data_IF_434731279404
#
_entry.id   IF_434731279404
#
_cell.length_a   1.000
_cell.length_b   1.000
_cell.length_c   1.000
_cell.angle_alpha   90.00
_cell.angle_beta   90.00
_cell.angle_gamma   90.00
#
_symmetry.space_group_name_H-M   'P 1'
#
loop_
_entity.id
_entity.type
_entity.pdbx_description
1 polymer ?
#
# COMPACT_ATOMS: atom_id res chain seq x y z
N UNK A 1 24.66 -15.25 13.38
CA UNK A 1 24.41 -15.70 12.49
C UNK A 1 23.14 -17.01 12.21
N UNK A 2 21.94 -16.82 11.79
CA UNK A 2 21.01 -17.85 12.31
C UNK A 2 21.66 -19.65 11.84
N UNK A 3 21.32 -20.32 12.91
CA UNK A 3 21.97 -21.69 12.53
C UNK A 3 20.91 -22.36 10.92
N UNK A 4 19.61 -21.75 10.77
CA UNK A 4 19.19 -21.99 9.95
C UNK A 4 18.48 -20.84 8.99
N UNK A 5 19.50 -20.11 7.72
CA UNK A 5 19.07 -19.25 6.97
C UNK A 5 17.58 -19.35 6.56
N UNK A 6 17.09 -20.21 6.51
CA UNK A 6 15.58 -20.65 5.30
C UNK A 6 14.30 -20.19 7.21
N UNK A 7 15.06 -19.33 8.14
CA UNK A 7 14.44 -19.59 9.58
C UNK A 7 15.08 -18.39 9.92
N UNK A 8 13.74 -17.60 9.66
CA UNK A 8 13.62 -15.87 10.33
C UNK A 8 12.55 -16.18 12.04
N UNK A 9 13.12 -16.05 13.16
CA UNK A 9 12.25 -16.29 14.38
C UNK A 9 12.25 -14.22 15.02
N UNK A 10 11.12 -14.43 15.15
CA UNK A 10 10.71 -12.74 15.32
C UNK A 10 10.14 -12.70 16.69
N UNK A 11 10.17 -11.04 17.11
CA UNK A 11 9.21 -10.95 18.44
C UNK A 11 7.87 -11.21 18.43
N UNK A 12 7.21 -11.79 19.72
CA UNK A 12 6.12 -11.94 19.48
C UNK A 12 5.23 -10.70 19.72
N UNK A 13 5.08 -9.77 18.95
CA UNK A 13 4.92 -8.42 19.56
C UNK A 13 2.59 -8.27 20.28
N UNK A 14 2.49 -9.92 20.22
CA UNK A 14 1.30 -10.04 21.22
C UNK A 14 1.74 -9.88 22.69
N UNK A 15 2.68 -10.19 22.99
CA UNK A 15 3.18 -9.69 24.52
C UNK A 15 3.82 -8.43 25.09
N UNK A 16 3.69 -7.52 23.66
CA UNK A 16 3.84 -6.23 23.88
C UNK A 16 2.80 -5.78 24.07
N UNK A 17 1.76 -5.97 23.91
CA UNK A 17 0.17 -5.53 23.68
C UNK A 17 -0.29 -5.19 22.56
N UNK A 18 0.44 -5.54 21.45
CA UNK A 18 0.28 -4.79 19.87
C UNK A 18 -1.23 -6.08 19.45
N UNK A 19 -1.79 -5.90 18.51
CA UNK A 19 -2.99 -6.64 18.47
C UNK A 19 -3.11 -6.13 16.86
N UNK A 20 -3.72 -7.49 16.18
CA UNK A 20 -4.49 -7.10 14.68
C UNK A 20 -5.34 -6.23 15.02
N UNK A 21 -5.85 -5.39 13.77
CA UNK A 21 -7.19 -5.49 13.46
C UNK A 21 -8.37 -6.26 12.78
N UNK A 22 -9.76 -5.69 13.22
CA UNK A 22 -10.24 -6.54 12.33
C UNK A 22 -10.60 -5.95 10.78
N UNK A 23 -10.39 -6.48 10.30
CA UNK A 23 -10.18 -5.78 8.68
C UNK A 23 -11.52 -5.90 7.82
N UNK A 24 -12.59 -5.82 8.77
CA UNK A 24 -14.00 -5.69 8.07
C UNK A 24 -14.30 -4.33 8.42
N UNK A 25 -14.13 -3.99 9.48
CA UNK A 25 -13.91 -2.60 10.19
C UNK A 25 -13.20 -1.64 10.03
N UNK A 26 -11.74 -2.27 9.17
CA UNK A 26 -10.90 -1.43 8.69
C UNK A 26 -10.19 -0.21 9.54
N UNK A 27 -9.67 0.89 9.44
CA UNK A 27 -8.82 1.50 10.12
C UNK A 27 -9.56 2.91 10.13
N UNK A 28 -9.78 3.58 11.63
CA UNK A 28 -10.48 4.50 11.59
C UNK A 28 -9.10 5.76 11.35
N UNK A 29 -9.39 7.06 11.59
CA UNK A 29 -8.21 8.20 11.34
C UNK A 29 -7.28 8.20 12.10
N UNK A 30 -7.20 7.62 13.50
CA UNK A 30 -6.32 7.63 14.17
C UNK A 30 -5.12 6.50 13.75
N UNK A 31 -5.93 5.75 13.32
CA UNK A 31 -4.67 4.61 12.71
C UNK A 31 -4.03 4.46 11.80
N UNK A 32 -4.75 5.16 10.79
CA UNK A 32 -4.29 5.61 9.45
C UNK A 32 -3.27 6.98 9.89
N UNK A 33 -3.42 7.74 10.75
CA UNK A 33 -2.24 8.55 10.94
C UNK A 33 -0.91 7.76 11.96
N UNK A 34 -1.29 6.90 12.45
CA UNK A 34 -0.12 6.09 12.90
C UNK A 34 0.76 5.74 11.79
N UNK A 35 -0.07 4.68 10.87
CA UNK A 35 0.41 4.41 9.42
C UNK A 35 1.03 5.62 8.41
N UNK A 36 0.63 6.52 8.73
CA UNK A 36 1.13 7.50 7.80
C UNK A 36 2.59 8.24 8.11
N UNK A 37 2.92 8.26 9.88
CA UNK A 37 3.82 9.28 10.80
C UNK A 37 4.99 7.30 10.40
N UNK A 38 4.51 6.11 10.06
CA UNK A 38 5.27 4.99 10.29
C UNK A 38 5.95 4.96 8.88
N UNK A 39 5.44 5.05 7.83
CA UNK A 39 5.27 4.91 6.41
C UNK A 39 6.05 6.02 6.19
N UNK A 40 6.07 7.49 6.45
CA UNK A 40 6.42 8.74 6.15
C UNK A 40 7.85 8.31 6.88
N UNK A 41 8.52 8.15 7.65
CA UNK A 41 9.50 7.77 7.91
C UNK A 41 10.48 6.58 7.58
N UNK A 42 9.79 5.56 7.20
CA UNK A 42 10.32 4.20 6.45
C UNK A 42 10.54 4.84 4.83
N UNK A 43 9.96 5.60 4.09
CA UNK A 43 10.58 6.09 2.98
C UNK A 43 11.33 6.87 3.31
N UNK A 44 11.31 7.64 4.01
CA UNK A 44 12.51 8.97 4.31
C UNK A 44 13.86 7.76 4.79
N UNK A 45 13.55 6.75 5.27
CA UNK A 45 14.75 6.25 5.73
C UNK A 45 15.21 5.44 4.33
N UNK A 46 14.53 4.68 3.92
CA UNK A 46 14.59 4.08 2.31
C UNK A 46 15.97 5.12 1.16
N UNK A 47 15.38 6.35 1.43
CA UNK A 47 15.82 7.05 0.43
C UNK A 47 17.02 7.49 0.89
N UNK A 48 17.46 8.04 2.27
CA UNK A 48 18.73 8.10 2.65
C UNK A 48 19.98 6.97 2.87
N UNK A 49 19.33 5.92 2.81
CA UNK A 49 19.83 4.48 2.72
C UNK A 49 19.95 4.48 1.11
N UNK A 50 19.24 4.55 0.06
CA UNK A 50 19.40 4.29 -1.04
C UNK A 50 20.79 4.90 -1.22
N UNK A 51 20.96 6.15 -0.96
CA UNK A 51 21.87 7.43 -1.18
C UNK A 51 23.15 6.89 -1.11
N UNK A 52 23.18 6.41 0.78
CA UNK A 52 24.38 5.74 0.88
C UNK A 52 25.14 4.56 0.55
N UNK A 53 24.23 3.72 0.01
CA UNK A 53 24.26 2.56 -0.16
C UNK A 53 23.01 1.55 -1.15
N UNK A 54 23.67 2.26 -2.87
CA UNK A 54 22.71 1.74 -3.41
C UNK A 54 22.26 0.36 -4.03
N UNK A 55 23.86 -0.23 -4.15
CA UNK A 55 23.69 -1.91 -4.04
C UNK A 55 22.61 -2.71 -3.11
N UNK A 56 22.85 -2.09 -1.70
CA UNK A 56 22.03 -2.77 -0.77
C UNK A 56 20.48 -2.48 -0.82
N UNK A 57 19.73 -1.63 -1.65
CA UNK A 57 18.53 -1.10 -2.01
C UNK A 57 18.39 -2.03 -2.95
N UNK A 58 19.34 -1.65 -4.05
CA UNK A 58 19.33 -2.28 -5.43
C UNK A 58 18.90 -3.48 -5.67
N UNK A 59 19.61 -4.76 -4.70
CA UNK A 59 19.39 -6.01 -4.30
C UNK A 59 18.22 -6.48 -4.24
N UNK A 60 17.26 -5.42 -3.92
CA UNK A 60 15.72 -5.97 -3.65
C UNK A 60 15.45 -5.69 -4.66
N UNK A 61 15.80 -5.35 -5.67
CA UNK A 61 15.02 -4.74 -6.75
C UNK A 61 15.58 -5.94 -8.33
N UNK A 62 15.55 -7.10 -7.53
CA UNK A 62 15.97 -8.18 -8.55
C UNK A 62 14.69 -8.97 -9.48
N UNK A 63 13.23 -8.63 -8.86
CA UNK A 63 12.48 -9.37 -9.39
C UNK A 63 11.78 -8.71 -10.76
N UNK A 64 12.76 -7.98 -11.54
CA UNK A 64 12.22 -7.04 -12.74
C UNK A 64 12.21 -8.44 -14.21
N UNK A 65 11.99 -9.60 -13.45
CA UNK A 65 12.14 -10.38 -14.88
C UNK A 65 10.94 -11.30 -14.72
N UNK A 66 10.07 -10.97 -13.68
CA UNK A 66 8.66 -11.61 -13.45
C UNK A 66 7.48 -10.64 -13.45
N UNK A 67 7.58 -9.46 -14.50
CA UNK A 67 5.93 -8.86 -14.91
C UNK A 67 5.73 -9.76 -15.55
N UNK A 68 5.12 -10.86 -14.76
CA UNK A 68 4.99 -12.73 -15.51
C UNK A 68 3.09 -12.65 -15.68
N UNK A 69 2.80 -13.03 -16.88
CA UNK A 69 1.56 -13.61 -17.39
C UNK A 69 0.69 -14.17 -16.32
N UNK A 70 1.43 -14.64 -15.18
CA UNK A 70 0.65 -15.45 -13.64
C UNK A 70 0.05 -13.86 -13.03
N UNK A 71 0.87 -12.58 -12.99
CA UNK A 71 0.00 -11.41 -12.68
C UNK A 71 -0.87 -10.79 -13.00
N UNK A 72 -0.73 -11.05 -14.39
CA UNK A 72 -1.85 -10.59 -15.39
C UNK A 72 -2.94 -10.72 -14.91
N UNK A 73 -2.90 -12.62 -15.11
CA UNK A 73 -3.99 -13.32 -15.12
C UNK A 73 -4.68 -13.28 -13.89
N UNK A 74 -3.76 -12.84 -12.38
CA UNK A 74 -4.54 -12.71 -11.54
C UNK A 74 -5.29 -11.33 -11.33
N UNK A 75 -4.76 -10.56 -12.08
CA UNK A 75 -5.68 -8.87 -12.01
C UNK A 75 -6.60 -9.06 -12.70
N UNK A 76 -6.63 -9.83 -14.03
CA UNK A 76 -7.86 -10.39 -14.42
C UNK A 76 -9.50 -10.74 -13.27
N UNK A 77 -8.47 -11.76 -13.19
CA UNK A 77 -9.32 -12.73 -12.02
C UNK A 77 -10.24 -11.75 -11.15
N UNK A 78 -8.98 -10.60 -10.44
CA UNK A 78 -9.70 -9.81 -9.60
C UNK A 78 -11.14 -9.01 -10.02
N UNK A 79 -10.81 -8.64 -11.22
CA UNK A 79 -11.83 -7.59 -12.16
C UNK A 79 -13.06 -8.68 -12.00
N UNK A 80 -12.68 -9.99 -12.66
CA UNK A 80 -13.91 -11.19 -12.71
C UNK A 80 -14.83 -10.77 -11.31
N UNK A 81 -13.79 -11.58 -10.30
CA UNK A 81 -14.40 -11.47 -8.57
C UNK A 81 -15.25 -10.56 -8.42
N UNK A 82 -14.92 -9.24 -8.59
CA UNK A 82 -15.69 -7.71 -8.53
C UNK A 82 -16.68 -7.68 -8.97
N UNK A 83 -16.79 -8.24 -10.30
CA UNK A 83 -18.16 -8.51 -10.88
C UNK A 83 -18.90 -9.16 -11.17
N UNK A 84 -18.74 -10.30 -10.34
CA UNK A 84 -19.36 -11.67 -9.84
C UNK A 84 -19.91 -11.27 -8.59
N UNK A 85 -18.92 -10.48 -7.49
CA UNK A 85 -19.64 -9.99 -6.44
C UNK A 85 -20.86 -8.59 -6.49
N UNK A 86 -20.38 -7.91 -7.48
CA UNK A 86 -21.53 -7.16 -8.18
C UNK A 86 -22.73 -7.18 -8.75
N UNK A 87 -22.78 -8.36 -9.70
CA UNK A 87 -23.90 -9.09 -10.24
C UNK A 87 -25.25 -9.05 -9.94
N UNK A 88 -26.14 -9.32 -8.74
CA UNK A 88 -26.84 -9.23 -7.96
C UNK A 88 -27.16 -7.65 -7.53
N UNK A 89 -26.50 -6.05 -7.31
CA UNK A 89 -26.62 -5.18 -6.94
C UNK A 89 -27.14 -4.25 -7.63
N UNK A 90 -28.00 -3.71 -8.12
CA UNK A 90 -28.30 -2.98 -8.57
C UNK A 90 -27.77 -1.60 -8.50
N UNK A 91 -27.79 -1.22 -7.52
CA UNK A 91 -26.88 0.11 -7.75
C UNK A 91 -25.33 0.47 -8.38
N UNK A 92 -24.88 -0.39 -8.39
CA UNK A 92 -23.25 -0.82 -9.20
C UNK A 92 -23.30 -1.35 -10.43
N UNK A 93 -24.03 -1.47 -11.32
CA UNK A 93 -24.55 -1.69 -12.70
C UNK A 93 -23.85 -1.32 -13.58
N UNK A 94 -23.32 -0.05 -13.28
CA UNK A 94 -22.04 0.74 -14.08
C UNK A 94 -20.67 0.25 -13.55
N UNK A 95 -20.28 0.10 -12.71
CA UNK A 95 -19.34 -0.87 -11.99
C UNK A 95 -19.13 -2.04 -12.76
N UNK A 96 -20.10 -3.15 -12.60
CA UNK A 96 -20.26 -3.73 -13.48
C UNK A 96 -19.92 -4.09 -14.63
N UNK A 97 -20.74 -3.40 -15.23
CA UNK A 97 -19.99 -3.04 -16.86
C UNK A 97 -18.77 -3.46 -17.26
N UNK A 98 -18.54 -2.22 -16.48
CA UNK A 98 -16.71 -1.28 -16.46
C UNK A 98 -16.02 -2.57 -16.67
N UNK A 99 -15.98 -3.50 -15.30
CA UNK A 99 -15.40 -4.77 -14.87
C UNK A 99 -15.29 -5.54 -15.93
N UNK A 100 -16.37 -5.85 -16.45
CA UNK A 100 -16.40 -6.95 -17.61
C UNK A 100 -15.81 -6.41 -18.54
N UNK A 101 -16.13 -5.44 -19.41
CA UNK A 101 -15.35 -5.02 -20.26
C UNK A 101 -13.31 -4.64 -20.34
N UNK A 102 -13.37 -4.25 -19.08
CA UNK A 102 -11.79 -4.18 -18.69
C UNK A 102 -11.11 -5.42 -18.52
N UNK A 103 -12.37 -6.88 -17.94
CA UNK A 103 -11.74 -8.23 -17.70
C UNK A 103 -11.27 -9.02 -19.30
N UNK A 104 -12.13 -8.54 -20.15
CA UNK A 104 -12.22 -9.31 -21.92
C UNK A 104 -10.96 -7.84 -22.13
N UNK A 105 -9.95 -7.02 -21.78
CA UNK A 105 -9.66 -6.05 -22.73
C UNK A 105 -7.95 -6.48 -21.84
N UNK A 106 -7.11 -5.69 -22.35
CA UNK A 106 -5.98 -5.31 -21.75
C UNK A 106 -5.61 -4.29 -21.11
N UNK A 107 -6.82 -3.51 -20.99
CA UNK A 107 -6.41 -2.07 -20.64
C UNK A 107 -5.77 -1.72 -18.99
N UNK A 108 -6.29 -2.60 -17.91
CA UNK A 108 -5.65 -2.62 -16.99
C UNK A 108 -3.94 -2.69 -16.79
N UNK A 109 -4.02 -4.36 -17.43
CA UNK A 109 -2.75 -4.39 -17.93
C UNK A 109 -1.75 -3.45 -18.34
N UNK A 110 -1.99 -2.82 -19.65
CA UNK A 110 -1.60 -1.42 -20.37
C UNK A 110 -1.35 -0.17 -19.14
N UNK A 111 -2.85 0.24 -18.57
CA UNK A 111 -2.07 1.04 -17.69
C UNK A 111 -1.21 0.92 -16.23
N UNK A 112 -1.26 -0.24 -15.97
CA UNK A 112 -0.14 -0.87 -14.91
C UNK A 112 0.94 -1.01 -15.08
N UNK A 113 1.38 -1.48 -16.54
CA UNK A 113 3.04 -1.29 -16.88
C UNK A 113 3.19 -0.44 -17.84
N UNK A 114 2.43 0.85 -18.24
CA UNK A 114 2.85 2.05 -18.37
C UNK A 114 3.11 3.01 -17.15
N UNK A 115 2.16 2.59 -15.96
CA UNK A 115 2.50 3.22 -14.64
C UNK A 115 4.04 2.58 -13.83
N UNK A 116 4.17 1.35 -13.74
CA UNK A 116 5.51 1.07 -13.17
C UNK A 116 7.21 1.34 -14.37
N UNK A 117 6.66 1.55 -15.32
CA UNK A 117 7.52 2.25 -16.22
C UNK A 117 8.09 4.20 -16.03
N UNK A 118 6.53 4.36 -15.80
CA UNK A 118 6.66 5.91 -15.24
C UNK A 118 6.99 6.12 -13.95
N UNK A 119 7.11 4.93 -13.20
CA UNK A 119 7.83 5.17 -11.42
C UNK A 119 9.11 4.49 -11.49
N UNK A 120 9.95 4.07 -12.45
CA UNK A 120 11.08 3.88 -12.47
C UNK A 120 11.75 5.12 -12.86
N UNK A 121 11.01 5.99 -13.82
CA UNK A 121 12.20 7.50 -13.91
C UNK A 121 11.41 8.61 -12.83
N UNK A 122 10.68 8.11 -12.20
CA UNK A 122 10.76 9.35 -10.73
C UNK A 122 11.60 9.88 -10.04
N UNK A 123 11.81 11.05 -9.52
CA UNK A 123 13.06 11.23 -8.77
C UNK A 123 12.90 10.84 -7.18
N UNK A 124 11.72 10.71 -6.71
CA UNK A 124 12.08 9.90 -5.52
C UNK A 124 11.15 9.02 -5.63
N UNK A 125 12.47 7.92 -5.38
CA UNK A 125 12.46 6.57 -4.95
C UNK A 125 12.57 5.86 -3.63
N UNK A 126 12.43 5.08 -3.43
CA UNK A 126 12.45 4.29 -1.93
C UNK A 126 12.10 3.06 -1.49
N UNK A 127 12.47 2.68 -0.72
CA UNK A 127 11.88 1.14 -0.18
C UNK A 127 10.65 1.34 0.36
N UNK A 128 9.70 0.43 -0.59
CA UNK A 128 8.34 0.38 -0.06
C UNK A 128 8.16 -1.03 0.72
N UNK A 129 7.24 -1.12 1.36
CA UNK A 129 6.55 -2.37 1.72
C UNK A 129 6.08 -3.57 0.79
N UNK A 130 5.38 -2.53 -0.27
CA UNK A 130 4.74 -2.79 -0.94
C UNK A 130 3.49 -4.46 -0.87
N UNK A 131 3.02 -4.23 0.58
CA UNK A 131 1.99 -4.74 0.15
C UNK A 131 1.07 -3.94 1.88
N UNK A 132 1.02 -3.26 1.40
CA UNK A 132 0.03 -1.55 2.63
C UNK A 132 -1.16 -2.05 3.47
N UNK A 133 -1.97 -3.36 3.39
CA UNK A 133 -2.85 -3.17 4.39
C UNK A 133 -3.33 -3.54 5.62
N UNK A 134 -4.06 -3.51 5.71
CA UNK A 134 -4.35 -3.34 7.29
C UNK A 134 -4.02 -4.93 8.22
N UNK A 135 -3.79 -6.06 7.67
CA UNK A 135 -3.59 -7.34 8.51
C UNK A 135 -2.08 -7.02 8.34
N UNK A 136 -1.46 -6.62 7.54
CA UNK A 136 0.52 -6.36 7.77
C UNK A 136 0.72 -5.63 8.28
N UNK A 137 -0.83 -5.28 9.67
CA UNK A 137 0.10 -4.28 10.93
C UNK A 137 -0.18 -4.45 11.75
N UNK A 138 -0.15 -4.52 13.30
CA UNK A 138 -0.65 -4.65 14.84
C UNK A 138 -0.81 -3.03 15.13
N UNK A 139 -1.42 -3.26 16.03
CA UNK A 139 -1.40 -1.46 16.61
C UNK A 139 -1.52 -2.22 18.57
N UNK A 140 -0.94 -1.02 19.08
CA UNK A 140 -0.98 -0.96 20.47
C UNK A 140 -2.21 0.24 21.20
N UNK A 141 -3.32 -0.29 21.88
CA UNK A 141 -4.05 0.68 22.94
C UNK A 141 -3.49 1.42 24.02
N UNK A 142 -4.04 2.77 24.07
CA UNK A 142 -3.82 3.01 25.50
C UNK A 142 -4.87 2.18 26.32
N UNK A 143 -5.16 2.98 27.56
CA UNK A 143 -6.65 2.37 28.43
C UNK A 143 -7.67 2.96 27.87
N UNK A 144 -7.99 3.98 27.14
CA UNK A 144 -9.14 4.30 26.49
C UNK A 144 -9.03 3.58 25.42
N UNK A 145 -8.67 2.93 24.77
CA UNK A 145 -8.74 2.15 23.13
C UNK A 145 -8.82 3.13 22.12
N UNK A 146 -7.59 3.74 22.36
CA UNK A 146 -7.18 4.62 21.35
C UNK A 146 -5.73 4.12 20.72
N UNK A 147 -5.79 3.65 19.59
CA UNK A 147 -4.38 3.15 18.98
C UNK A 147 -2.98 4.52 19.38
N UNK A 148 -2.01 3.91 19.89
CA UNK A 148 -0.65 5.14 20.35
C UNK A 148 0.35 4.43 19.80
N UNK A 149 0.03 3.01 19.01
CA UNK A 149 1.60 3.20 18.28
C UNK A 149 1.10 1.63 17.48
N UNK A 150 1.79 1.62 16.30
CA UNK A 150 1.98 0.65 15.01
C UNK A 150 3.41 -0.17 14.69
N UNK A 151 3.01 -1.12 14.55
CA UNK A 151 4.47 -2.15 13.86
C UNK A 151 3.72 -2.57 12.68
N UNK A 152 4.67 -2.20 11.32
CA UNK A 152 4.23 -2.77 10.12
C UNK A 152 4.94 -4.27 9.80
N UNK A 153 4.17 -4.98 9.40
CA UNK A 153 5.15 -6.39 9.23
C UNK A 153 5.12 -7.22 8.25
N UNK A 154 5.20 -8.03 7.54
CA UNK A 154 5.59 -8.64 6.26
C UNK A 154 6.51 -8.31 5.40
N UNK A 155 7.24 -7.96 5.75
CA UNK A 155 8.48 -7.26 4.31
C UNK A 155 8.50 -8.28 3.02
N UNK A 156 8.37 -9.21 3.13
CA UNK A 156 8.62 -9.89 1.82
C UNK A 156 8.29 -9.56 0.51
N UNK A 157 7.53 -8.49 0.47
CA UNK A 157 7.55 -7.62 -1.14
C UNK A 157 8.35 -6.36 -1.17
N UNK A 158 9.17 -6.51 -0.48
CA UNK A 158 9.45 -5.08 0.03
C UNK A 158 10.64 -4.93 -1.55
N UNK A 159 10.89 -3.80 -2.15
CA UNK A 159 10.94 -3.31 -3.47
C UNK A 159 11.26 -1.48 -3.17
N UNK A 160 12.08 -1.18 -4.07
CA UNK A 160 12.80 0.47 -4.71
C UNK A 160 11.68 0.74 -5.60
N UNK A 161 10.15 1.70 -4.14
CA UNK A 161 9.64 1.84 -5.38
C UNK A 161 8.81 3.63 -5.28
N UNK A 162 7.71 3.97 -5.61
CA UNK A 162 7.47 5.14 -5.54
C UNK A 162 6.81 5.32 -4.21
N UNK A 163 7.33 6.23 -3.45
CA UNK A 163 6.36 6.25 -2.02
C UNK A 163 4.64 6.35 -1.91
N UNK A 164 4.47 6.94 -2.94
CA UNK A 164 3.01 7.38 -2.76
C UNK A 164 2.40 6.43 -3.34
N UNK A 165 2.60 5.29 -4.61
CA UNK A 165 1.94 4.28 -4.74
C UNK A 165 1.22 3.65 -3.45
N UNK A 166 2.72 2.91 -2.32
CA UNK A 166 2.08 2.77 -1.32
C UNK A 166 0.99 3.01 -0.32
N UNK A 167 1.44 4.38 -0.25
CA UNK A 167 0.67 5.68 0.87
C UNK A 167 -1.02 5.10 0.10
N UNK A 168 -1.40 5.59 -0.81
CA UNK A 168 -2.41 5.53 -2.00
C UNK A 168 -3.23 4.20 -1.78
N UNK A 169 -2.22 2.71 -1.89
CA UNK A 169 -2.92 1.62 -1.98
C UNK A 169 -3.63 1.59 -0.47
N UNK A 170 -2.83 1.87 0.93
CA UNK A 170 -2.69 1.64 2.07
C UNK A 170 -4.44 2.38 2.49
N UNK A 171 -4.35 4.02 2.10
CA UNK A 171 -5.56 4.30 2.39
C UNK A 171 -7.20 3.48 1.42
N UNK A 172 -6.74 3.98 0.48
CA UNK A 172 -7.96 2.49 -0.34
C UNK A 172 -8.20 1.46 0.13
N UNK A 173 -7.54 0.53 0.53
CA UNK A 173 -7.76 -0.68 0.86
C UNK A 173 -8.40 -1.04 2.45
N UNK A 174 -7.55 0.02 3.33
CA UNK A 174 -7.46 -0.42 4.77
C UNK A 174 -7.78 0.69 5.48
N UNK A 175 -8.24 2.27 5.03
CA UNK A 175 -8.68 3.00 5.55
C UNK A 175 -10.55 2.63 5.60
N UNK A 176 -11.48 3.42 6.34
CA UNK A 176 -12.60 3.30 6.52
C UNK A 176 -13.51 3.94 5.48
N UNK A 177 -14.86 4.43 5.52
CA UNK A 177 -15.86 4.91 4.82
C UNK A 177 -15.21 6.44 5.17
N UNK A 178 -15.22 6.60 6.73
CA UNK A 178 -15.41 8.42 7.20
C UNK A 178 -13.95 8.91 6.51
N UNK A 179 -13.05 8.05 6.58
CA UNK A 179 -11.59 8.81 6.53
C UNK A 179 -11.49 8.58 5.31
N UNK A 180 -12.19 8.31 3.96
CA UNK A 180 -12.31 8.09 2.77
C UNK A 180 -13.02 9.10 2.10
N UNK A 181 -14.17 9.33 2.90
CA UNK A 181 -14.95 10.45 1.97
C UNK A 181 -14.23 11.99 2.72
N UNK A 182 -14.04 11.92 4.48
CA UNK A 182 -13.54 13.27 4.99
C UNK A 182 -11.66 13.56 5.37
N UNK A 183 -11.38 12.78 5.32
CA UNK A 183 -10.28 12.88 5.84
C UNK A 183 -8.93 12.48 5.30
N UNK A 184 -9.12 12.22 3.64
CA UNK A 184 -7.73 11.31 2.52
C UNK A 184 -7.13 12.81 2.85
N UNK A 185 -7.43 14.24 2.67
CA UNK A 185 -6.85 15.36 2.50
C UNK A 185 -6.04 15.73 3.52
N UNK A 186 -5.99 15.66 4.86
CA UNK A 186 -5.52 15.59 6.28
C UNK A 186 -4.26 14.69 6.34
N UNK A 187 -4.64 13.14 5.65
CA UNK A 187 -3.37 12.44 5.56
C UNK A 187 -2.04 12.61 4.82
N UNK A 188 -2.72 13.12 3.22
CA UNK A 188 -1.82 13.44 2.64
C UNK A 188 -1.23 14.86 3.23
N UNK A 189 -1.68 15.71 3.20
CA UNK A 189 -1.08 16.76 3.93
C UNK A 189 -0.15 16.04 5.10
N UNK A 190 -0.59 15.32 5.70
CA UNK A 190 0.27 14.95 7.23
C UNK A 190 1.31 14.20 6.39
N UNK A 191 1.17 12.87 5.44
CA UNK A 191 2.42 12.38 5.03
C UNK A 191 3.60 13.00 4.28
N UNK A 192 3.15 14.59 3.46
CA UNK A 192 4.09 15.36 2.73
C UNK A 192 4.63 15.98 3.59
N UNK A 193 4.15 16.10 4.94
CA UNK A 193 4.68 17.32 5.63
C UNK A 193 5.70 16.60 6.67
N UNK A 194 5.37 14.78 6.95
CA UNK A 194 6.68 14.43 7.74
C UNK A 194 7.38 13.46 6.76
N UNK A 195 7.28 13.40 5.88
CA UNK A 195 7.90 12.92 4.61
C UNK A 195 9.59 13.76 4.32
N UNK A 196 8.95 15.35 4.59
CA UNK A 196 10.18 15.92 3.74
C UNK A 196 10.57 16.84 4.90
N UNK A 197 9.99 16.51 6.37
CA UNK A 197 10.28 16.95 7.64
C UNK A 197 11.90 15.43 7.75
N UNK A 198 11.25 14.43 7.49
CA UNK A 198 12.16 13.21 7.72
C UNK A 198 13.47 13.55 6.76
N UNK A 199 12.95 13.85 5.32
CA UNK A 199 14.12 13.65 4.14
C UNK A 199 14.73 14.74 4.49
N UNK A 200 14.63 16.33 5.11
CA UNK A 200 16.00 16.94 5.73
C UNK A 200 16.75 16.65 6.78
N UNK A 201 15.55 15.87 7.44
CA UNK A 201 16.89 15.31 9.04
C UNK A 201 17.54 14.37 8.29
N UNK A 202 17.50 13.24 7.80
CA UNK A 202 18.69 12.89 6.66
C UNK A 202 19.32 13.63 5.67
N UNK A 203 19.11 14.70 5.56
CA UNK A 203 20.32 15.17 5.04
C UNK A 203 19.61 15.16 3.00
N UNK A 204 18.44 14.55 3.10
CA UNK A 204 18.18 14.00 1.63
C UNK A 204 17.45 15.42 0.80
N UNK A 205 18.04 15.96 -0.39
CA UNK A 205 17.88 17.06 -1.10
C UNK A 205 15.93 16.59 -1.97
N UNK A 206 15.92 15.14 -1.80
CA UNK A 206 14.21 15.12 -2.18
C UNK A 206 13.11 15.86 -1.66
N UNK A 207 12.13 15.94 -2.24
CA UNK A 207 11.10 16.80 -2.02
C UNK A 207 9.83 16.14 -2.31
N UNK A 208 8.82 16.24 -1.74
CA UNK A 208 7.13 16.17 -2.58
C UNK A 208 6.34 17.00 -2.09
N UNK A 209 5.75 17.98 -3.03
CA UNK A 209 4.64 18.81 -3.14
C UNK A 209 3.06 18.58 -2.84
N UNK A 210 2.57 18.70 -1.88
CA UNK A 210 0.77 18.42 -1.73
C UNK A 210 0.29 18.92 -3.45
N UNK A 211 0.89 19.74 -4.36
CA UNK A 211 0.38 19.57 -5.42
C UNK A 211 0.86 18.60 -6.43
N UNK A 212 2.28 18.15 -6.53
CA UNK A 212 2.84 16.22 -6.96
C UNK A 212 1.80 15.61 -6.07
N UNK A 213 1.50 15.40 -5.16
CA UNK A 213 0.74 14.04 -4.56
C UNK A 213 -0.62 14.22 -5.21
N UNK A 214 -1.52 15.12 -5.19
CA UNK A 214 -2.35 15.39 -5.96
C UNK A 214 -2.85 14.93 -7.41
N UNK A 215 -2.13 15.86 -8.00
CA UNK A 215 -1.53 14.98 -9.51
C UNK A 215 -1.21 13.31 -9.69
N UNK A 216 -0.33 13.24 -8.41
CA UNK A 216 -0.39 11.34 -8.81
C UNK A 216 -1.67 10.43 -8.03
N UNK A 217 -2.11 11.09 -7.01
CA UNK A 217 -3.78 10.03 -7.21
C UNK A 217 -4.33 10.28 -8.44
N UNK A 218 -4.29 11.59 -8.88
CA UNK A 218 -5.74 11.18 -10.28
C UNK A 218 -5.17 10.25 -11.14
N UNK A 219 -3.76 10.19 -11.50
CA UNK A 219 -3.09 9.20 -12.27
C UNK A 219 -3.31 7.76 -11.34
N UNK A 220 -2.97 7.66 -10.25
CA UNK A 220 -3.05 6.06 -9.59
C UNK A 220 -4.57 6.07 -9.48
N UNK A 221 -5.45 6.79 -9.61
CA UNK A 221 -6.76 6.76 -9.22
C UNK A 221 -7.50 4.83 -10.20
N UNK A 222 -6.83 4.46 -11.47
CA UNK A 222 -7.14 3.15 -12.17
C UNK A 222 -6.70 2.14 -11.26
N UNK A 223 -5.39 1.98 -11.10
CA UNK A 223 -4.74 1.36 -10.25
C UNK A 223 -5.24 0.76 -8.97
N UNK A 224 -5.48 2.08 -8.25
CA UNK A 224 -6.54 1.74 -6.94
C UNK A 224 -7.64 0.80 -7.41
N UNK A 225 -8.59 1.25 -7.87
CA UNK A 225 -9.68 0.10 -8.56
C UNK A 225 -9.52 -1.04 -8.63
N UNK A 226 -8.23 -1.77 -9.39
CA UNK A 226 -7.51 -2.76 -9.54
C UNK A 226 -7.13 -3.22 -8.19
N UNK A 227 -6.25 -2.86 -6.68
CA UNK A 227 -6.32 -3.24 -5.27
C UNK A 227 -7.61 -3.66 -5.16
N UNK A 228 -8.89 -2.37 -5.40
CA UNK A 228 -10.30 -2.88 -4.50
C UNK A 228 -10.95 -3.83 -5.11
N UNK A 229 -10.51 -4.51 -6.37
CA UNK A 229 -11.30 -5.61 -6.72
C UNK A 229 -10.44 -6.79 -6.42
N UNK A 230 -9.22 -6.83 -5.75
CA UNK A 230 -9.20 -7.96 -5.07
C UNK A 230 -9.42 -8.55 -3.93
N UNK A 231 -10.19 -7.19 -3.39
CA UNK A 231 -11.23 -7.15 -1.81
C UNK A 231 -11.54 -8.44 -1.42
N UNK A 232 -12.77 -9.14 -2.81
CA UNK A 232 -13.47 -10.14 -2.37
C UNK A 232 -12.87 -11.15 -2.31
N UNK A 233 -11.90 -11.47 -2.63
CA UNK A 233 -10.94 -12.51 -2.73
C UNK A 233 -9.78 -12.70 -1.03
N UNK A 234 -9.46 -11.45 -0.69
CA UNK A 234 -9.21 -11.29 0.76
C UNK A 234 -9.82 -11.27 1.65
N UNK A 235 -11.40 -10.81 1.45
CA UNK A 235 -12.20 -10.36 2.81
C UNK A 235 -13.45 -11.40 3.10
N UNK A 236 -13.29 -12.51 2.12
CA UNK A 236 -14.23 -13.73 2.06
C UNK A 236 -13.43 -14.80 2.99
N UNK A 237 -14.23 -15.33 4.00
CA UNK A 237 -13.54 -15.90 5.12
C UNK A 237 -13.75 -17.71 4.45
N UNK A 238 -12.39 -17.84 4.59
CA UNK A 238 -12.15 -19.43 4.31
C UNK A 238 -13.64 -20.33 4.57
N UNK A 239 -13.88 -20.80 3.50
CA UNK A 239 -15.22 -21.23 3.70
C UNK A 239 -15.38 -22.36 4.86
N UNK A 240 -16.16 -21.56 6.31
CA UNK A 240 -15.84 -22.76 7.24
C UNK A 240 -16.78 -24.03 7.25
#
# INVERSE_FOLDING_TARGET
KSPNSLCVVMEDLSVSGFKMVDRRKLLDFDHCKLFTEASAKLHALGVAVHRSNPELIDSFDTDSITVNEKFKVSMTNSLLCMAAYLEDKPDYRKQFHVLIEASENDMFWTIYKNMLDDYKSKALRTLTQDDPWCTNMMFKYDNSGKPVGIKILDFQSVKLNYPLLEFVMFLTVSANMEVRENRLNDLYQMYCDLLNGNLAKLGCPEKLSIEELKTEIAHLSPITLLWVCGLPITLTDSAA
#
